data_IF_609467602818
#
_entry.id   IF_609467602818
#
_cell.length_a   1.000
_cell.length_b   1.000
_cell.length_c   1.000
_cell.angle_alpha   90.00
_cell.angle_beta   90.00
_cell.angle_gamma   90.00
#
_symmetry.space_group_name_H-M   'P 1'
#
loop_
_entity.id
_entity.type
_entity.pdbx_description
1 polymer ?
#
# COMPACT_ATOMS: atom_id res chain seq x y z
N UNK A 1 7.78 -45.13 42.13
CA UNK A 1 8.60 -43.89 42.28
C UNK A 1 9.28 -43.62 40.62
N UNK A 2 8.94 -42.92 39.91
CA UNK A 2 9.17 -41.76 39.30
C UNK A 2 8.25 -41.25 38.49
N UNK A 3 7.72 -40.13 38.75
CA UNK A 3 7.64 -38.63 37.86
C UNK A 3 7.18 -39.05 36.90
N UNK A 4 6.13 -38.83 36.23
CA UNK A 4 5.09 -38.43 35.25
C UNK A 4 5.38 -36.85 35.33
N UNK A 5 6.44 -36.43 34.05
CA UNK A 5 6.66 -34.92 33.78
C UNK A 5 5.74 -34.88 32.85
N UNK A 6 4.91 -34.32 33.28
CA UNK A 6 3.82 -33.44 32.48
C UNK A 6 4.52 -32.38 31.92
N UNK A 7 4.65 -32.09 30.77
CA UNK A 7 4.50 -31.20 29.85
C UNK A 7 4.65 -29.62 30.14
N UNK A 8 4.42 -29.11 31.37
CA UNK A 8 3.53 -28.01 31.86
C UNK A 8 4.29 -26.73 30.73
N UNK A 9 3.44 -26.20 30.12
CA UNK A 9 3.72 -25.92 28.47
C UNK A 9 4.03 -24.54 29.67
N UNK A 10 4.93 -23.43 29.51
CA UNK A 10 5.17 -22.31 30.70
C UNK A 10 4.17 -21.27 30.21
N UNK A 11 3.10 -21.24 31.25
CA UNK A 11 2.14 -19.92 30.76
C UNK A 11 2.82 -18.23 30.26
N UNK A 12 4.05 -18.21 30.29
CA UNK A 12 4.33 -16.88 29.78
C UNK A 12 4.53 -17.53 28.47
N UNK A 13 5.43 -18.32 27.93
CA UNK A 13 4.98 -18.62 26.60
C UNK A 13 3.75 -18.67 25.76
N UNK A 14 2.84 -19.11 26.19
CA UNK A 14 1.43 -19.00 25.49
C UNK A 14 1.06 -17.70 25.46
N UNK A 15 1.16 -16.48 26.52
CA UNK A 15 0.75 -15.44 26.31
C UNK A 15 1.47 -14.18 25.25
N UNK A 16 3.05 -14.82 25.17
CA UNK A 16 3.56 -14.32 24.01
C UNK A 16 3.39 -14.77 22.56
N UNK A 17 3.01 -15.76 22.56
CA UNK A 17 2.33 -16.59 21.21
C UNK A 17 1.18 -15.89 20.98
N UNK A 18 0.37 -15.67 21.82
CA UNK A 18 -0.99 -14.87 21.46
C UNK A 18 -0.75 -13.42 21.37
N UNK A 19 0.26 -12.80 22.27
CA UNK A 19 0.48 -11.11 21.57
C UNK A 19 1.63 -11.29 20.15
N UNK A 20 1.95 -11.94 19.94
CA UNK A 20 2.50 -12.13 18.61
C UNK A 20 1.37 -12.43 17.90
N UNK A 21 0.32 -12.81 17.87
CA UNK A 21 -0.68 -13.44 16.93
C UNK A 21 -1.35 -12.13 16.90
N UNK A 22 -1.82 -11.59 17.79
CA UNK A 22 -2.53 -10.17 17.78
C UNK A 22 -1.79 -9.06 16.76
N UNK A 23 -0.74 -9.13 17.03
CA UNK A 23 0.39 -7.99 16.67
C UNK A 23 0.02 -7.78 15.04
N UNK A 24 0.58 -9.41 14.65
CA UNK A 24 0.87 -9.71 13.31
C UNK A 24 -0.86 -9.76 12.46
N UNK A 25 -2.15 -10.17 13.35
CA UNK A 25 -3.29 -9.75 13.07
C UNK A 25 -3.70 -7.94 12.74
N UNK A 26 -3.37 -7.64 14.01
CA UNK A 26 -3.37 -5.60 13.40
C UNK A 26 -2.95 -5.89 12.03
N UNK A 27 -1.58 -5.72 12.47
CA UNK A 27 -0.71 -5.45 10.99
C UNK A 27 -1.35 -5.32 9.79
N UNK A 28 -1.76 -6.95 9.69
CA UNK A 28 -2.24 -7.78 8.71
C UNK A 28 -3.87 -6.78 7.75
N UNK A 29 -4.66 -6.46 9.03
CA UNK A 29 -6.16 -5.39 8.73
C UNK A 29 -5.44 -3.88 8.51
N UNK A 30 -4.52 -3.60 8.98
CA UNK A 30 -3.57 -2.33 8.61
C UNK A 30 -3.35 -2.26 7.20
N UNK A 31 -2.28 -3.01 6.87
CA UNK A 31 -1.90 -3.24 5.20
C UNK A 31 -2.78 -3.24 4.48
N UNK A 32 -3.83 -4.84 4.88
CA UNK A 32 -4.87 -4.60 4.02
C UNK A 32 -5.78 -3.65 3.62
N UNK A 33 -6.29 -2.94 4.58
CA UNK A 33 -7.17 -1.77 5.07
C UNK A 33 -6.28 -0.49 3.77
N UNK A 34 -4.92 -0.45 4.03
CA UNK A 34 -4.24 0.51 2.92
C UNK A 34 -4.48 0.53 1.52
N UNK A 35 -3.81 -1.25 1.33
CA UNK A 35 -4.06 -2.12 -0.01
C UNK A 35 -4.87 -1.44 -0.67
N UNK A 36 -6.54 -1.96 0.00
CA UNK A 36 -7.56 -1.58 -0.72
C UNK A 36 -7.77 0.14 -1.12
N UNK A 37 -7.55 0.88 0.00
CA UNK A 37 -7.58 2.38 -0.16
C UNK A 37 -6.57 2.99 -1.40
N UNK A 38 -5.62 2.58 -1.53
CA UNK A 38 -4.85 2.74 -2.20
C UNK A 38 -5.22 2.31 -3.63
N UNK A 39 -5.92 1.24 -4.34
CA UNK A 39 -6.09 1.07 -5.05
C UNK A 39 -7.67 1.03 -5.81
N UNK A 40 -8.39 1.36 -4.86
CA UNK A 40 -9.46 2.35 -4.93
C UNK A 40 -9.19 3.48 -5.56
N UNK A 41 -8.20 4.48 -4.85
CA UNK A 41 -8.21 5.45 -4.62
C UNK A 41 -7.62 5.87 -6.30
N UNK A 42 -6.39 4.80 -6.72
CA UNK A 42 -5.83 4.78 -8.11
C UNK A 42 -7.03 4.41 -9.15
N UNK A 43 -8.04 3.19 -8.74
CA UNK A 43 -8.88 2.94 -9.99
C UNK A 43 -9.69 4.09 -10.42
N UNK A 44 -10.11 4.71 -9.22
CA UNK A 44 -10.99 6.71 -9.40
C UNK A 44 -10.15 7.26 -10.42
N UNK A 45 -8.28 7.59 -10.39
CA UNK A 45 -7.80 8.48 -11.14
C UNK A 45 -7.85 7.53 -12.20
N UNK A 46 -7.72 6.60 -12.80
CA UNK A 46 -7.87 6.12 -13.84
C UNK A 46 -8.74 5.95 -14.77
N UNK A 47 -10.18 5.52 -13.77
CA UNK A 47 -11.39 5.25 -14.97
C UNK A 47 -12.36 6.18 -14.66
N UNK A 48 -11.66 7.50 -13.94
CA UNK A 48 -12.63 8.84 -13.93
C UNK A 48 -11.83 9.87 -14.97
N UNK A 49 -10.35 9.45 -15.02
CA UNK A 49 -9.78 10.06 -16.29
C UNK A 49 -10.58 9.69 -17.43
N UNK A 50 -10.24 8.03 -18.12
CA UNK A 50 -11.39 7.63 -19.15
C UNK A 50 -11.81 8.07 -19.12
N UNK A 51 -13.85 7.98 -18.43
CA UNK A 51 -14.94 8.84 -18.70
C UNK A 51 -15.06 10.06 -19.18
N UNK A 52 -13.51 11.05 -18.26
CA UNK A 52 -13.76 12.34 -18.50
C UNK A 52 -13.14 12.76 -20.15
N UNK A 53 -12.19 11.94 -20.80
CA UNK A 53 -12.06 11.82 -22.32
C UNK A 53 -12.82 11.23 -23.14
N UNK A 54 -14.16 10.67 -22.46
CA UNK A 54 -15.57 10.29 -23.75
C UNK A 54 -15.67 11.69 -23.38
N UNK A 55 -16.35 12.20 -22.70
CA UNK A 55 -17.19 13.26 -22.56
C UNK A 55 -17.46 14.40 -23.59
N UNK A 56 -15.94 14.69 -23.85
CA UNK A 56 -14.97 15.89 -24.82
C UNK A 56 -15.30 15.76 -26.32
N UNK A 57 -15.45 14.54 -26.67
CA UNK A 57 -15.32 14.37 -27.86
C UNK A 57 -17.05 14.58 -28.89
N UNK A 58 -17.89 15.33 -28.18
CA UNK A 58 -19.15 15.76 -28.37
C UNK A 58 -18.59 16.69 -30.16
N UNK A 59 -18.68 16.59 -31.18
CA UNK A 59 -19.08 18.28 -32.18
C UNK A 59 -20.54 18.76 -31.95
N UNK A 60 -20.23 20.01 -31.18
CA UNK A 60 -20.87 20.76 -31.54
C UNK A 60 -21.55 21.31 -32.96
N UNK A 61 -22.73 21.31 -33.17
CA UNK A 61 -22.78 21.90 -34.61
C UNK A 61 -23.29 23.17 -34.86
N UNK A 62 -22.29 23.67 -35.17
CA UNK A 62 -22.24 24.86 -35.56
C UNK A 62 -21.54 26.39 -34.79
N UNK A 63 -20.77 25.53 -33.79
CA UNK A 63 -19.39 26.10 -33.35
C UNK A 63 -18.30 25.47 -34.13
N UNK A 64 -17.36 26.29 -35.03
CA UNK A 64 -16.26 25.30 -35.26
C UNK A 64 -15.42 24.33 -34.01
N UNK A 65 -15.52 23.31 -33.97
CA UNK A 65 -14.93 22.29 -33.23
C UNK A 65 -13.77 22.81 -32.58
N UNK A 66 -14.36 23.22 -31.07
CA UNK A 66 -14.07 23.45 -29.61
C UNK A 66 -13.59 22.31 -29.45
N UNK A 67 -12.16 21.69 -29.88
CA UNK A 67 -11.63 20.32 -29.45
C UNK A 67 -11.93 21.10 -27.96
N UNK A 68 -12.85 20.42 -26.31
CA UNK A 68 -12.49 20.33 -25.09
C UNK A 68 -11.59 19.56 -24.94
N UNK A 69 -10.09 19.25 -25.59
CA UNK A 69 -9.08 18.16 -25.18
C UNK A 69 -8.89 18.65 -23.53
N UNK A 70 -9.50 18.09 -22.63
CA UNK A 70 -9.03 17.74 -21.46
C UNK A 70 -7.04 17.50 -21.67
N UNK A 71 -6.00 18.27 -22.05
CA UNK A 71 -4.96 17.62 -22.26
C UNK A 71 -4.91 17.01 -21.05
N UNK A 72 -4.42 15.91 -20.93
CA UNK A 72 -3.73 14.99 -20.28
C UNK A 72 -2.97 15.24 -19.14
N UNK A 73 -2.87 15.53 -18.08
CA UNK A 73 -1.91 15.96 -17.14
C UNK A 73 -0.45 15.52 -17.86
N UNK A 74 0.52 16.02 -18.38
CA UNK A 74 2.05 15.68 -19.03
C UNK A 74 2.27 15.27 -18.21
N UNK A 75 2.75 14.13 -17.91
CA UNK A 75 4.11 13.87 -16.40
C UNK A 75 2.86 13.10 -15.44
N UNK A 76 1.72 12.91 -15.36
CA UNK A 76 0.79 12.28 -14.32
C UNK A 76 0.88 10.77 -14.59
N UNK A 77 1.46 9.86 -15.52
CA UNK A 77 1.30 8.66 -16.52
C UNK A 77 2.72 7.97 -15.17
N UNK A 78 3.23 9.11 -14.50
CA UNK A 78 4.93 8.47 -14.47
C UNK A 78 4.43 7.90 -12.92
N UNK A 79 3.84 9.08 -12.08
CA UNK A 79 3.19 9.01 -10.92
C UNK A 79 2.24 7.72 -10.60
N UNK A 80 1.75 7.44 -11.70
CA UNK A 80 0.52 6.41 -11.96
C UNK A 80 1.48 4.85 -11.76
N UNK A 81 2.56 4.96 -13.12
CA UNK A 81 3.42 3.72 -13.01
C UNK A 81 3.79 3.08 -11.78
N UNK A 82 4.27 4.32 -10.88
CA UNK A 82 5.19 4.09 -9.90
C UNK A 82 4.02 3.62 -8.85
N UNK A 83 2.89 4.27 -8.61
CA UNK A 83 1.95 3.72 -8.04
C UNK A 83 1.46 2.40 -7.60
N UNK A 84 1.04 1.88 -9.58
CA UNK A 84 1.03 0.35 -9.33
C UNK A 84 1.88 -0.32 -8.95
N UNK A 85 3.43 -0.33 -8.87
CA UNK A 85 4.20 -1.13 -8.42
C UNK A 85 4.81 -0.94 -7.02
N UNK A 86 4.06 0.12 -6.43
CA UNK A 86 4.07 0.66 -4.62
C UNK A 86 3.18 -0.36 -4.02
N UNK A 87 1.80 -0.30 -4.80
CA UNK A 87 0.87 -0.78 -4.52
C UNK A 87 1.09 -2.87 -4.81
N UNK A 88 1.45 -3.30 -5.63
CA UNK A 88 1.99 -4.52 -5.69
C UNK A 88 3.47 -5.18 -4.71
N UNK A 89 3.67 -4.47 -4.40
CA UNK A 89 5.08 -3.68 -3.55
C UNK A 89 3.96 -4.42 -1.76
N UNK A 90 2.89 -3.60 -1.81
CA UNK A 90 2.40 -3.57 -0.51
C UNK A 90 1.60 -5.15 -0.67
N UNK A 91 0.93 -5.66 -1.53
CA UNK A 91 -0.29 -6.82 -1.42
C UNK A 91 1.18 -7.55 -1.44
N UNK A 92 2.36 -7.51 -1.91
CA UNK A 92 2.77 -8.80 -1.40
C UNK A 92 3.09 -8.64 -0.18
N UNK A 93 3.51 -7.63 0.69
CA UNK A 93 4.01 -7.81 1.74
C UNK A 93 3.01 -8.04 2.45
N UNK A 94 1.17 -7.82 2.36
CA UNK A 94 -0.15 -8.35 2.87
C UNK A 94 0.27 -10.17 3.00
N UNK A 95 0.39 -10.79 1.48
CA UNK A 95 0.76 -11.69 1.19
C UNK A 95 2.00 -12.23 2.13
N UNK A 96 3.15 -12.05 2.24
CA UNK A 96 3.96 -12.40 3.25
C UNK A 96 3.23 -12.57 5.04
N UNK A 97 2.51 -11.37 5.10
CA UNK A 97 1.91 -11.46 6.24
C UNK A 97 0.97 -12.48 6.76
N UNK A 98 0.23 -12.59 6.08
CA UNK A 98 -0.71 -14.00 6.27
C UNK A 98 -0.14 -15.15 6.63
N UNK A 99 0.81 -15.31 4.81
CA UNK A 99 1.47 -16.41 5.29
C UNK A 99 2.07 -16.68 6.70
N UNK A 100 2.72 -15.97 7.40
CA UNK A 100 3.43 -16.47 8.90
C UNK A 100 2.41 -16.47 9.78
N UNK A 101 1.09 -15.35 9.54
CA UNK A 101 -0.36 -15.77 10.49
C UNK A 101 -0.72 -17.28 10.20
N UNK A 102 -0.37 -17.78 9.05
CA UNK A 102 -0.82 -20.15 8.79
C UNK A 102 0.24 -20.47 9.36
N UNK A 103 1.79 -20.21 8.98
CA UNK A 103 2.61 -20.86 9.62
C UNK A 103 2.44 -20.86 11.50
N UNK A 104 2.27 -19.89 11.59
CA UNK A 104 2.01 -20.02 13.20
C UNK A 104 1.05 -20.89 13.80
N UNK A 105 0.05 -20.96 13.10
CA UNK A 105 -1.51 -21.94 13.23
C UNK A 105 -0.89 -23.21 13.04
N UNK A 106 0.32 -24.13 12.88
CA UNK A 106 0.80 -25.26 12.34
C UNK A 106 1.69 -26.04 14.03
N UNK A 107 2.29 -24.60 14.58
CA UNK A 107 3.07 -25.01 15.58
C UNK A 107 2.14 -25.34 17.04
N UNK A 108 0.60 -25.71 16.48
CA UNK A 108 -0.29 -25.65 17.57
C UNK A 108 -0.14 -27.52 17.19
N UNK A 109 -0.04 -27.86 16.35
CA UNK A 109 -0.03 -29.43 16.86
C UNK A 109 1.55 -30.59 16.97
N UNK A 110 1.17 -30.79 18.01
CA UNK A 110 1.73 -31.65 19.09
C UNK A 110 2.78 -32.73 18.31
N UNK A 111 4.28 -32.51 17.42
CA UNK A 111 5.05 -32.90 16.84
C UNK A 111 6.00 -32.40 16.74
N UNK A 112 7.43 -33.02 17.73
CA UNK A 112 8.10 -32.13 17.61
C UNK A 112 9.06 -32.50 16.71
N UNK A 113 9.04 -32.76 15.54
CA UNK A 113 10.01 -32.93 14.13
C UNK A 113 9.69 -32.04 13.15
N UNK A 114 8.42 -31.13 13.56
CA UNK A 114 8.50 -29.91 12.65
C UNK A 114 7.93 -29.11 13.43
N UNK A 115 9.30 -28.86 14.25
CA UNK A 115 9.58 -27.05 14.58
C UNK A 115 9.79 -26.34 13.22
N UNK A 116 9.46 -25.43 12.77
CA UNK A 116 10.03 -24.52 12.20
C UNK A 116 10.85 -24.07 12.56
N UNK A 117 12.23 -24.21 12.05
CA UNK A 117 13.53 -23.16 12.51
C UNK A 117 13.28 -21.80 13.01
N UNK A 118 13.38 -21.42 13.79
CA UNK A 118 13.19 -19.54 13.77
C UNK A 118 14.00 -18.91 13.00
N UNK A 119 15.07 -19.46 12.67
CA UNK A 119 15.91 -18.93 11.38
C UNK A 119 14.37 -18.75 10.39
N UNK A 120 13.65 -19.46 9.34
CA UNK A 120 12.96 -19.36 8.54
C UNK A 120 11.91 -18.37 8.62
N UNK A 121 11.30 -18.08 9.95
CA UNK A 121 10.64 -16.96 10.43
C UNK A 121 11.30 -15.64 10.42
N UNK A 122 12.56 -15.54 11.09
CA UNK A 122 13.24 -14.12 10.37
C UNK A 122 13.50 -13.95 9.02
N UNK A 123 13.74 -14.95 8.13
CA UNK A 123 14.10 -14.82 6.93
C UNK A 123 12.72 -14.35 6.59
N UNK A 124 11.63 -14.58 6.86
CA UNK A 124 10.57 -14.23 6.39
C UNK A 124 9.99 -12.75 6.74
N UNK A 125 10.56 -12.38 7.96
CA UNK A 125 10.37 -10.86 8.56
C UNK A 125 11.28 -9.85 7.95
N UNK A 126 12.42 -10.56 7.43
CA UNK A 126 13.66 -9.94 6.86
C UNK A 126 12.88 -9.60 5.69
N UNK A 127 12.19 -10.60 4.54
CA UNK A 127 12.35 -10.12 3.47
C UNK A 127 10.90 -9.31 3.79
N UNK A 128 10.06 -9.37 4.11
CA UNK A 128 8.82 -8.32 4.61
C UNK A 128 9.11 -7.04 4.95
N UNK A 129 10.62 -6.85 5.32
CA UNK A 129 10.91 -5.51 6.01
C UNK A 129 11.39 -5.03 4.73
N UNK A 130 12.17 -5.49 3.43
CA UNK A 130 12.70 -5.69 2.43
C UNK A 130 11.69 -4.98 1.19
N UNK A 131 10.90 -5.98 1.14
CA UNK A 131 9.49 -5.54 0.32
C UNK A 131 8.73 -4.07 0.95
N UNK A 132 8.21 -4.00 2.15
CA UNK A 132 7.48 -2.82 2.40
C UNK A 132 8.47 -1.83 2.20
N UNK A 133 9.77 -1.92 2.57
CA UNK A 133 10.82 -0.96 2.24
C UNK A 133 10.96 -0.17 0.80
N UNK A 134 10.94 -1.39 -0.20
CA UNK A 134 11.00 -0.95 -1.44
C UNK A 134 9.57 -0.74 -2.27
N UNK A 135 8.66 -1.29 -1.60
CA UNK A 135 7.07 -0.22 -1.78
C UNK A 135 7.22 0.83 -1.44
N UNK A 136 7.47 1.26 -0.37
CA UNK A 136 7.67 2.81 0.56
C UNK A 136 8.55 3.61 -0.67
N UNK A 137 9.47 3.09 -0.66
CA UNK A 137 10.24 3.74 -1.77
C UNK A 137 9.78 4.33 -3.51
N UNK A 138 9.35 3.08 -3.90
CA UNK A 138 8.44 3.20 -5.04
C UNK A 138 7.27 4.17 -5.27
N UNK A 139 6.50 3.96 -3.67
CA UNK A 139 5.15 5.02 -3.45
C UNK A 139 6.22 6.03 -3.54
N UNK A 140 6.98 6.86 -2.90
CA UNK A 140 7.77 7.85 -2.65
C UNK A 140 7.68 8.28 -4.04
N UNK A 141 8.38 7.69 -4.70
CA UNK A 141 8.44 8.67 -6.64
C UNK A 141 7.48 8.38 -7.18
N UNK A 142 6.33 7.96 -6.96
CA UNK A 142 5.10 7.99 -7.75
C UNK A 142 4.58 9.16 -6.66
N UNK A 143 4.55 9.27 -5.98
CA UNK A 143 3.63 10.70 -5.01
C UNK A 143 4.41 11.92 -5.55
N UNK A 144 5.80 11.88 -5.14
CA UNK A 144 6.69 13.31 -5.62
C UNK A 144 6.43 13.24 -7.21
N UNK A 145 6.63 12.33 -7.55
CA UNK A 145 6.20 13.07 -9.17
C UNK A 145 5.12 13.26 -9.58
N UNK A 146 3.94 13.15 -9.26
CA UNK A 146 2.61 13.37 -9.23
C UNK A 146 2.38 15.18 -8.82
N UNK A 147 2.77 15.04 -7.26
CA UNK A 147 3.11 16.49 -6.76
C UNK A 147 3.78 17.08 -7.73
N UNK A 148 4.88 17.07 -8.13
CA UNK A 148 5.68 17.92 -9.11
C UNK A 148 5.20 18.21 -9.95
N UNK A 149 4.37 17.39 -10.75
CA UNK A 149 3.25 17.73 -12.05
C UNK A 149 2.18 18.63 -11.46
N UNK A 150 1.63 18.40 -10.48
CA UNK A 150 0.06 18.96 -9.57
C UNK A 150 0.80 20.38 -9.06
N UNK A 151 2.10 20.71 -8.68
CA UNK A 151 2.92 21.93 -8.63
C UNK A 151 3.12 22.91 -9.52
N UNK A 152 3.73 22.51 -11.02
CA UNK A 152 3.92 22.87 -11.76
C UNK A 152 2.67 23.36 -12.95
N UNK A 153 1.62 22.72 -12.24
CA UNK A 153 0.25 23.39 -13.43
C UNK A 153 -0.01 24.01 -12.35
N UNK A 154 -0.13 24.09 -11.20
CA UNK A 154 -0.80 25.32 -9.67
C UNK A 154 0.12 26.59 -10.66
N UNK A 155 1.46 26.84 -11.04
CA UNK A 155 2.04 27.99 -11.18
C UNK A 155 2.29 28.21 -12.36
N UNK A 156 1.83 27.66 -13.44
CA UNK A 156 1.58 27.60 -14.90
C UNK A 156 0.20 28.35 -15.06
N UNK A 157 -0.61 28.48 -14.03
CA UNK A 157 -2.19 28.48 -14.50
C UNK A 157 -2.18 29.96 -13.89
N UNK A 158 -2.82 31.64 -14.76
CA UNK A 158 -2.56 32.48 -14.73
C UNK A 158 -4.39 32.74 -13.91
N UNK A 159 -4.00 33.55 -12.88
CA UNK A 159 -4.79 33.92 -11.72
C UNK A 159 -6.69 34.18 -12.98
N UNK A 160 -7.88 34.13 -13.45
CA UNK A 160 -8.54 34.00 -13.74
C UNK A 160 -9.04 33.39 -15.15
N UNK A 161 -8.89 32.25 -15.81
CA UNK A 161 -8.78 31.22 -16.68
C UNK A 161 -10.48 30.60 -15.76
N UNK A 162 -10.47 30.34 -14.59
CA UNK A 162 -12.14 29.80 -14.43
C UNK A 162 -13.04 30.19 -14.66
N UNK A 163 -13.02 31.52 -15.16
CA UNK A 163 -14.15 32.56 -15.56
C UNK A 163 -14.67 32.09 -16.99
N UNK A 164 -13.77 32.05 -17.76
CA UNK A 164 -14.18 31.77 -19.27
C UNK A 164 -13.75 30.05 -19.77
N UNK A 165 -13.36 29.38 -18.84
CA UNK A 165 -12.78 28.15 -19.84
C UNK A 165 -13.02 27.07 -18.37
N UNK A 166 -13.83 25.69 -17.99
CA UNK A 166 -14.15 25.33 -17.09
C UNK A 166 -13.18 24.72 -16.83
N UNK A 167 -12.79 23.94 -18.31
CA UNK A 167 -11.66 23.06 -18.79
C UNK A 167 -10.44 22.95 -17.86
N UNK A 168 -10.16 24.19 -17.46
CA UNK A 168 -8.43 24.24 -16.67
C UNK A 168 -8.73 23.96 -15.16
N UNK A 169 -9.84 23.96 -15.11
CA UNK A 169 -10.10 23.28 -13.54
C UNK A 169 -8.49 21.90 -13.17
N UNK A 170 -8.08 22.11 -12.27
CA UNK A 170 -7.00 20.76 -11.66
C UNK A 170 -7.91 19.83 -11.34
N UNK A 171 -7.84 18.38 -12.22
CA UNK A 171 -8.29 18.02 -12.05
C UNK A 171 -8.57 17.02 -10.90
N UNK A 172 -9.46 16.91 -9.95
CA UNK A 172 -9.28 15.98 -8.93
C UNK A 172 -9.18 14.65 -8.83
N UNK A 173 -9.24 14.14 -10.21
CA UNK A 173 -8.50 13.31 -10.59
C UNK A 173 -7.03 13.27 -10.34
N UNK A 174 -6.60 13.90 -10.59
CA UNK A 174 -4.84 13.78 -10.37
C UNK A 174 -4.22 13.82 -8.96
N UNK A 175 -5.07 14.38 -8.24
CA UNK A 175 -4.94 14.41 -6.63
C UNK A 175 -5.53 13.23 -6.14
N UNK A 176 -6.41 12.20 -6.75
CA UNK A 176 -6.65 10.72 -6.33
C UNK A 176 -5.21 10.07 -6.83
N UNK A 177 -4.06 10.05 -7.45
CA UNK A 177 -3.12 9.65 -7.98
C UNK A 177 -2.08 9.71 -6.65
N UNK A 178 -1.93 11.36 -6.10
CA UNK A 178 -1.35 11.54 -5.56
C UNK A 178 -1.67 10.72 -3.49
N UNK A 179 -3.06 10.88 -3.41
CA UNK A 179 -3.64 10.16 -2.39
C UNK A 179 -3.11 8.39 -2.45
N UNK A 180 -3.61 7.91 -3.43
CA UNK A 180 -2.80 6.36 -3.86
C UNK A 180 -1.60 6.24 -3.51
N UNK A 181 -0.80 6.94 -3.58
CA UNK A 181 0.74 6.90 -3.51
C UNK A 181 0.78 6.98 -1.98
N UNK A 182 0.21 8.41 -1.33
CA UNK A 182 0.25 8.44 0.17
C UNK A 182 -0.30 7.56 0.88
N UNK A 183 -1.68 6.74 0.35
CA UNK A 183 -2.05 5.52 1.16
C UNK A 183 -1.02 4.44 1.46
N UNK A 184 -0.66 4.21 -0.08
CA UNK A 184 0.78 3.47 -0.12
C UNK A 184 1.85 2.97 0.86
N UNK A 185 2.25 4.50 0.67
CA UNK A 185 3.81 4.77 1.50
C UNK A 185 3.05 4.11 3.16
N UNK A 186 2.20 4.73 3.72
CA UNK A 186 1.33 4.56 5.13
C UNK A 186 0.95 2.84 5.36
N UNK A 187 0.60 2.18 4.08
CA UNK A 187 0.95 0.80 4.25
C UNK A 187 1.90 0.07 4.46
N UNK A 188 2.95 0.21 3.62
CA UNK A 188 4.11 -0.38 3.42
C UNK A 188 4.64 0.16 4.96
N UNK A 189 4.64 1.56 5.50
CA UNK A 189 5.07 1.66 6.41
C UNK A 189 4.97 1.25 7.67
N UNK A 190 3.50 0.53 8.07
CA UNK A 190 2.23 0.09 8.98
C UNK A 190 2.95 -1.65 8.76
N UNK A 191 4.12 -2.18 7.63
CA UNK A 191 4.40 -3.54 7.84
C UNK A 191 5.73 -3.11 8.13
N UNK A 192 6.35 -2.28 7.82
CA UNK A 192 7.99 -1.82 8.63
C UNK A 192 8.05 -2.20 9.70
N UNK A 193 6.96 -1.34 10.75
CA UNK A 193 6.77 -0.90 12.18
C UNK A 193 6.77 -2.16 12.46
N UNK A 194 5.59 -2.92 11.64
CA UNK A 194 4.90 -4.20 12.78
C UNK A 194 5.96 -5.53 12.20
N UNK A 195 7.59 -5.98 11.13
CA UNK A 195 8.49 -6.03 11.06
C UNK A 195 9.11 -5.99 12.09
N UNK A 196 9.53 -4.58 12.34
CA UNK A 196 10.64 -4.61 13.58
C UNK A 196 10.25 -4.88 14.74
N UNK A 197 9.09 -4.45 15.29
CA UNK A 197 8.45 -4.85 16.59
C UNK A 197 8.70 -6.34 16.75
N UNK A 198 8.09 -6.57 15.21
CA UNK A 198 8.05 -8.47 15.84
C UNK A 198 9.83 -9.20 15.64
N UNK A 199 10.50 -8.69 15.25
CA UNK A 199 11.99 -9.03 15.03
C UNK A 199 12.68 -8.56 16.14
N UNK A 200 12.43 -7.17 17.47
CA UNK A 200 12.62 -7.36 18.68
C UNK A 200 12.33 -7.88 19.37
N UNK A 201 11.02 -8.01 19.47
CA UNK A 201 10.06 -9.36 20.71
C UNK A 201 10.98 -10.36 20.83
N UNK A 202 11.09 -11.13 19.25
CA UNK A 202 11.98 -12.52 18.87
C UNK A 202 13.33 -12.15 19.72
N UNK A 203 14.36 -11.15 19.71
CA UNK A 203 15.42 -10.75 20.02
C UNK A 203 15.92 -11.25 21.65
N UNK A 204 14.57 -10.40 22.30
CA UNK A 204 14.76 -10.45 23.84
C UNK A 204 14.05 -11.65 24.20
N UNK A 205 14.58 -12.70 23.94
CA UNK A 205 14.26 -14.35 24.59
C UNK A 205 15.73 -14.79 24.09
#
# INVERSE_FOLDING_TARGET
>A
MQTTSDTQIDPKIERIARILRLVAWISFWIELGFAIASGITLMFAITGRNFNRSLTSVPVPGLGGVNYSQGTTQGIGIGIFWAVCGILALLFSVYLAFRQVRYAKRLRNSSPSVHPKKAEILQLIRLGIIVSLVGTLLNILGGGATLGVLLAKAIAQPQGVAIYDPNRIIRALDIFVALANMNGITGNFAGIVAGLGLWHWLHKE
#
